data_IF_459322359758
#
_entry.id   IF_459322359758
#
_cell.length_a   1.000
_cell.length_b   1.000
_cell.length_c   1.000
_cell.angle_alpha   90.00
_cell.angle_beta   90.00
_cell.angle_gamma   90.00
#
_symmetry.space_group_name_H-M   'P 1'
#
loop_
_entity.id
_entity.type
_entity.pdbx_description
1 polymer ?
#
# COMPACT_ATOMS: atom_id res chain seq x y z
N UNK A 1 35.55 -4.60 -68.48
CA UNK A 1 34.39 -3.78 -67.78
C UNK A 1 35.07 -3.19 -66.42
N UNK A 2 34.63 -2.40 -66.41
CA UNK A 2 35.69 -1.39 -64.76
C UNK A 2 34.94 -1.47 -63.64
N UNK A 3 35.84 -0.75 -62.52
CA UNK A 3 35.53 -1.71 -61.17
C UNK A 3 34.43 -0.41 -60.43
N UNK A 4 33.58 -0.94 -59.35
CA UNK A 4 33.35 -0.20 -57.89
C UNK A 4 32.21 1.07 -57.56
N UNK A 5 31.53 1.18 -56.91
CA UNK A 5 32.04 0.88 -55.81
C UNK A 5 31.12 0.62 -54.52
N UNK A 6 31.32 0.85 -53.34
CA UNK A 6 30.84 0.01 -51.99
C UNK A 6 30.47 1.70 -51.75
N UNK A 7 28.95 1.76 -51.06
CA UNK A 7 28.81 2.90 -50.08
C UNK A 7 27.83 2.57 -48.99
N UNK A 8 27.80 2.31 -47.69
CA UNK A 8 27.30 2.11 -46.98
C UNK A 8 27.70 3.83 -45.87
N UNK A 9 27.14 5.19 -45.57
CA UNK A 9 26.40 4.89 -44.11
C UNK A 9 25.68 5.57 -44.46
N UNK A 10 24.37 4.78 -43.23
CA UNK A 10 23.08 6.63 -43.01
C UNK A 10 22.44 5.24 -42.26
N UNK A 11 22.47 5.82 -40.90
CA UNK A 11 21.82 5.70 -39.42
C UNK A 11 19.91 5.87 -39.97
N UNK A 12 19.22 5.57 -38.87
CA UNK A 12 17.62 5.70 -39.36
C UNK A 12 16.87 4.76 -40.32
N UNK A 13 16.37 3.49 -39.74
CA UNK A 13 14.98 4.02 -38.49
C UNK A 13 14.68 2.57 -37.82
N UNK A 14 15.34 2.45 -36.55
CA UNK A 14 14.72 1.00 -35.43
C UNK A 14 13.25 1.53 -35.37
N UNK A 15 12.34 0.83 -36.51
CA UNK A 15 10.94 0.79 -36.43
C UNK A 15 10.98 0.12 -34.95
N UNK A 16 9.92 1.20 -33.99
CA UNK A 16 9.43 0.73 -32.40
C UNK A 16 8.18 1.05 -32.44
N UNK A 17 7.22 0.61 -33.54
CA UNK A 17 5.80 0.59 -33.56
C UNK A 17 5.08 -0.35 -32.49
N UNK A 18 5.96 -0.41 -31.44
CA UNK A 18 5.36 -0.73 -29.62
C UNK A 18 4.48 0.54 -29.34
N UNK A 19 3.14 0.73 -29.74
CA UNK A 19 2.23 1.44 -28.48
C UNK A 19 3.13 1.15 -26.90
N UNK A 20 3.57 1.67 -26.57
CA UNK A 20 3.72 1.98 -25.25
C UNK A 20 2.20 2.56 -24.94
N UNK A 21 1.57 1.09 -23.97
CA UNK A 21 0.54 0.93 -23.22
C UNK A 21 0.63 2.10 -22.67
N UNK A 22 0.18 3.06 -22.96
CA UNK A 22 -0.63 3.86 -21.70
C UNK A 22 -1.39 3.41 -20.62
N UNK A 23 -0.62 2.60 -19.63
CA UNK A 23 -1.32 2.52 -18.75
C UNK A 23 -2.68 3.21 -18.20
N UNK A 24 -4.01 3.19 -18.37
CA UNK A 24 -4.98 3.95 -18.16
C UNK A 24 -4.51 4.83 -17.01
N UNK A 25 -4.45 5.69 -16.61
CA UNK A 25 -4.70 6.64 -15.35
C UNK A 25 -5.97 6.66 -15.23
N UNK A 26 -6.71 5.75 -15.02
CA UNK A 26 -7.74 6.34 -14.10
C UNK A 26 -7.86 6.40 -12.72
N UNK A 27 -8.64 7.76 -12.65
CA UNK A 27 -8.50 8.23 -11.44
C UNK A 27 -8.78 7.24 -10.21
N UNK A 28 -8.05 6.16 -9.34
CA UNK A 28 -8.33 5.66 -8.65
C UNK A 28 -8.59 6.26 -7.59
N UNK A 29 -10.23 6.09 -6.56
CA UNK A 29 -10.80 6.21 -5.38
C UNK A 29 -9.75 6.40 -4.59
N UNK A 30 -9.70 7.55 -3.92
CA UNK A 30 -8.36 7.27 -2.94
C UNK A 30 -8.63 7.18 -1.45
N UNK A 31 -8.99 6.48 -0.88
CA UNK A 31 -9.99 6.36 0.84
C UNK A 31 -9.11 6.25 1.69
N UNK A 32 -8.95 7.32 2.67
CA UNK A 32 -7.98 7.51 3.31
C UNK A 32 -8.86 6.44 5.14
N UNK A 33 -7.97 5.82 5.43
CA UNK A 33 -8.61 5.09 6.48
C UNK A 33 -7.92 5.45 7.88
N UNK A 34 -8.29 6.52 8.76
CA UNK A 34 -7.42 6.72 9.67
C UNK A 34 -7.58 5.48 10.87
N UNK A 35 -6.18 5.60 11.27
CA UNK A 35 -5.72 4.98 12.11
C UNK A 35 -6.01 5.15 14.28
N UNK A 36 -7.24 6.47 14.38
CA UNK A 36 -7.17 6.91 15.54
C UNK A 36 -8.23 5.99 16.50
N UNK A 37 -8.66 5.04 15.77
CA UNK A 37 -9.14 4.22 16.85
C UNK A 37 -8.60 3.54 17.79
N UNK A 38 -9.00 3.71 19.54
CA UNK A 38 -7.97 2.92 20.27
C UNK A 38 -7.85 1.70 20.41
N UNK A 39 -9.11 1.09 19.84
CA UNK A 39 -9.15 -0.49 19.53
C UNK A 39 -8.13 -0.80 18.53
N UNK A 40 -7.89 -0.06 17.05
CA UNK A 40 -7.18 -0.26 16.51
C UNK A 40 -5.78 -0.06 16.53
N UNK A 41 -5.43 0.89 17.46
CA UNK A 41 -4.17 1.50 17.42
C UNK A 41 -3.65 0.43 19.02
N UNK A 42 -4.50 -0.46 19.92
CA UNK A 42 -4.10 -1.52 20.78
C UNK A 42 -3.83 -3.10 20.09
N UNK A 43 -4.11 -3.06 18.83
CA UNK A 43 -4.46 -4.33 18.03
C UNK A 43 -2.88 -4.11 17.25
N UNK A 44 -3.03 -2.96 16.77
CA UNK A 44 -1.25 -2.59 15.53
C UNK A 44 -0.08 -2.47 17.03
N UNK A 45 -0.15 -2.44 17.76
CA UNK A 45 0.75 -2.44 18.96
C UNK A 45 0.88 -3.60 19.24
N UNK A 46 0.00 -4.78 19.44
CA UNK A 46 0.15 -5.83 19.69
C UNK A 46 1.04 -6.96 18.65
N UNK A 47 0.15 -6.66 17.17
CA UNK A 47 0.72 -7.10 16.04
C UNK A 47 2.36 -6.83 15.87
N UNK A 48 2.81 -5.18 15.73
CA UNK A 48 4.15 -5.04 16.11
C UNK A 48 5.06 -5.57 16.41
N UNK A 49 4.52 -5.48 17.82
CA UNK A 49 5.39 -5.58 18.77
C UNK A 49 5.57 -4.34 19.33
N UNK A 50 5.32 -3.00 18.95
CA UNK A 50 6.10 -1.62 18.85
C UNK A 50 4.89 -0.86 19.82
N UNK A 51 5.23 0.26 19.92
CA UNK A 51 4.54 1.41 20.56
C UNK A 51 3.71 1.82 19.51
N UNK A 52 2.77 1.81 18.61
CA UNK A 52 2.14 2.27 17.40
C UNK A 52 2.06 3.57 17.55
N UNK A 53 1.66 4.27 18.74
CA UNK A 53 1.29 6.07 19.19
C UNK A 53 2.73 6.59 18.56
N UNK A 54 3.61 6.05 19.31
CA UNK A 54 4.83 6.35 18.73
C UNK A 54 5.39 6.44 17.82
N UNK A 55 4.76 5.46 16.43
CA UNK A 55 5.10 5.66 14.92
C UNK A 55 4.21 6.33 14.10
N UNK A 56 4.04 7.20 14.86
CA UNK A 56 3.19 8.48 13.84
C UNK A 56 2.38 8.41 12.71
N UNK A 57 1.76 6.96 12.63
CA UNK A 57 0.95 7.07 11.30
C UNK A 57 -0.80 7.11 11.63
N UNK A 58 -1.26 8.60 10.87
CA UNK A 58 -2.62 8.99 10.94
C UNK A 58 -3.58 7.73 10.52
N UNK A 59 -3.05 7.16 9.07
CA UNK A 59 -3.49 5.91 8.84
C UNK A 59 -3.47 5.87 7.48
N UNK A 60 -4.16 5.08 6.96
CA UNK A 60 -3.52 4.62 5.58
C UNK A 60 -4.76 4.66 4.07
N UNK A 61 -4.14 5.15 3.26
CA UNK A 61 -4.83 5.37 2.42
C UNK A 61 -4.59 3.98 1.00
N UNK A 62 -6.74 3.65 0.99
CA UNK A 62 -6.78 2.67 0.33
C UNK A 62 -7.56 2.49 -0.96
N UNK A 63 -7.45 1.55 -2.13
CA UNK A 63 -8.79 2.13 -2.99
C UNK A 63 -9.95 1.54 -3.29
N UNK A 64 -10.15 1.36 -1.96
CA UNK A 64 -11.80 1.16 -1.82
C UNK A 64 -12.02 1.44 -0.43
N UNK A 65 -13.59 1.89 0.53
CA UNK A 65 -14.02 2.29 1.33
C UNK A 65 -13.29 1.18 2.62
N UNK A 66 -13.97 1.71 3.76
CA UNK A 66 -14.21 0.52 4.82
C UNK A 66 -15.27 -0.08 5.25
N UNK A 67 -15.20 -1.04 5.38
CA UNK A 67 -16.72 -2.60 5.39
C UNK A 67 -16.42 -2.44 6.80
N UNK A 68 -18.55 -2.97 7.01
CA UNK A 68 -18.57 -3.57 8.32
C UNK A 68 -18.36 -4.97 7.95
N UNK A 69 -17.65 -5.63 9.18
CA UNK A 69 -17.26 -6.74 8.94
C UNK A 69 -18.97 -7.74 9.08
N UNK A 70 -19.26 -8.98 8.34
CA UNK A 70 -20.83 -9.16 7.96
C UNK A 70 -20.32 -10.32 9.63
N UNK A 71 -19.54 -11.25 10.12
CA UNK A 71 -18.94 -11.91 11.11
C UNK A 71 -19.51 -11.14 12.45
N UNK A 72 -19.05 -10.05 12.50
CA UNK A 72 -19.04 -9.35 13.99
C UNK A 72 -18.65 -8.41 14.17
N UNK A 73 -19.26 -7.42 12.89
CA UNK A 73 -19.95 -6.23 12.81
C UNK A 73 -18.59 -4.78 13.00
N UNK A 74 -17.44 -5.80 13.06
CA UNK A 74 -16.06 -4.89 13.62
C UNK A 74 -15.79 -3.69 11.89
N UNK A 75 -15.88 -2.53 12.11
CA UNK A 75 -15.47 -1.95 11.05
C UNK A 75 -13.69 -2.26 10.49
N UNK A 76 -13.50 -2.48 9.00
CA UNK A 76 -12.46 -3.26 8.37
C UNK A 76 -11.18 -1.91 8.83
N UNK A 77 -10.04 -2.22 9.00
CA UNK A 77 -9.10 -1.33 9.58
C UNK A 77 -7.69 -1.44 9.29
N UNK A 78 -7.13 -0.98 9.66
CA UNK A 78 -5.32 -1.48 9.28
C UNK A 78 -5.08 -2.64 9.98
N UNK A 79 -5.37 -2.66 11.19
CA UNK A 79 -4.89 -3.62 11.58
C UNK A 79 -5.29 -5.20 10.89
N UNK A 80 -6.77 -5.28 9.82
CA UNK A 80 -7.03 -6.51 9.62
C UNK A 80 -5.81 -6.72 8.49
N UNK A 81 -5.31 -5.54 7.95
CA UNK A 81 -4.12 -5.51 6.89
C UNK A 81 -2.89 -6.21 7.07
N UNK A 82 -2.73 -5.24 8.27
CA UNK A 82 -1.14 -6.13 9.45
C UNK A 82 -1.20 -7.62 9.71
N UNK A 83 -2.13 -8.12 10.54
CA UNK A 83 -2.85 -8.98 10.99
C UNK A 83 -2.53 -10.04 9.72
N UNK A 84 -3.25 -9.75 8.72
CA UNK A 84 -3.36 -11.00 7.43
C UNK A 84 -1.91 -11.08 6.79
N UNK A 85 -1.51 -9.58 6.72
CA UNK A 85 -0.01 -10.20 6.15
C UNK A 85 0.69 -10.82 6.88
N UNK A 86 1.25 -10.73 8.41
CA UNK A 86 1.57 -11.54 9.70
C UNK A 86 1.27 -13.00 9.33
N UNK A 87 -0.28 -13.47 9.62
CA UNK A 87 -0.58 -14.49 9.06
C UNK A 87 -0.11 -15.48 7.93
N UNK A 88 -0.20 -14.74 6.97
CA UNK A 88 0.59 -15.07 5.36
C UNK A 88 1.76 -15.60 5.65
N UNK A 89 2.53 -14.79 6.06
CA UNK A 89 4.25 -14.69 6.46
C UNK A 89 4.64 -13.49 5.17
N UNK A 90 3.58 -12.91 5.26
CA UNK A 90 4.34 -11.60 3.44
C UNK A 90 5.87 -10.81 4.19
N UNK A 91 5.44 -10.46 5.68
CA UNK A 91 5.90 -9.95 6.08
C UNK A 91 6.32 -10.04 7.61
N UNK A 92 7.17 -9.80 8.20
CA UNK A 92 7.88 -9.78 9.79
C UNK A 92 7.21 -8.76 10.20
N UNK A 93 6.87 -8.63 11.52
CA UNK A 93 6.25 -7.50 12.28
C UNK A 93 7.77 -6.60 12.49
N UNK A 94 9.25 -7.04 12.46
CA UNK A 94 9.93 -5.78 12.31
C UNK A 94 10.13 -5.36 10.89
N UNK A 95 9.92 -5.74 10.13
CA UNK A 95 9.99 -6.08 8.50
C UNK A 95 8.74 -4.53 8.34
N UNK A 96 7.53 -4.54 8.72
CA UNK A 96 6.73 -3.82 9.30
C UNK A 96 7.02 -2.55 9.45
N UNK A 97 7.89 -2.64 11.35
CA UNK A 97 8.26 -1.74 11.93
C UNK A 97 9.29 -0.58 10.95
N UNK A 98 10.22 -1.27 10.38
CA UNK A 98 10.85 -0.67 9.61
C UNK A 98 10.42 0.08 8.73
N UNK A 99 9.73 -0.77 8.11
CA UNK A 99 9.13 0.47 6.82
C UNK A 99 8.38 1.45 7.09
N UNK A 100 7.62 1.48 8.01
CA UNK A 100 6.53 2.02 9.09
C UNK A 100 7.41 3.16 9.43
N UNK A 101 9.06 2.74 9.62
CA UNK A 101 9.51 4.36 10.67
C UNK A 101 10.98 4.87 9.28
N UNK A 102 11.39 3.87 8.49
CA UNK A 102 12.47 4.63 7.68
C UNK A 102 11.27 4.68 6.36
N UNK A 103 9.97 4.82 6.33
CA UNK A 103 10.04 5.53 4.90
C UNK A 103 9.46 4.32 4.02
N UNK A 104 10.35 3.49 3.93
CA UNK A 104 10.02 2.45 2.63
C UNK A 104 8.35 2.14 2.27
N UNK A 105 8.17 1.84 1.14
CA UNK A 105 7.50 1.16 0.85
C UNK A 105 7.50 -0.56 1.01
N UNK A 106 6.98 -1.60 1.54
CA UNK A 106 6.93 -2.78 1.24
C UNK A 106 6.25 -3.64 -0.50
N UNK A 107 7.06 -4.08 -1.01
CA UNK A 107 6.19 -4.46 -1.88
C UNK A 107 4.93 -5.47 -1.54
N UNK A 108 3.94 -4.54 -2.01
CA UNK A 108 2.67 -5.40 -1.87
C UNK A 108 2.39 -6.12 -3.02
N UNK A 109 2.89 -7.51 -2.74
CA UNK A 109 2.94 -8.79 -3.75
C UNK A 109 1.88 -9.63 -2.68
N UNK A 110 1.06 -9.43 -2.92
CA UNK A 110 -0.26 -10.73 -2.11
C UNK A 110 -1.09 -10.30 -0.88
N UNK A 111 -2.03 -9.44 -0.94
CA UNK A 111 -2.99 -9.56 -0.01
C UNK A 111 -4.36 -10.04 -0.59
N UNK A 112 -4.38 -11.07 -1.78
CA UNK A 112 -5.99 -11.00 -2.65
C UNK A 112 -7.27 -11.35 -1.47
N UNK A 113 -6.30 -11.73 -0.29
CA UNK A 113 -7.92 -11.53 0.79
C UNK A 113 -7.08 -11.10 1.90
N UNK A 114 -8.34 -9.96 2.43
CA UNK A 114 -7.74 -9.45 4.02
C UNK A 114 -8.49 -10.39 4.84
N UNK A 115 -8.02 -10.59 5.78
CA UNK A 115 -8.80 -11.30 6.80
C UNK A 115 -9.30 -10.22 8.30
N UNK A 116 -10.99 -10.48 8.72
CA UNK A 116 -10.90 -9.39 9.95
C UNK A 116 -10.57 -10.18 10.91
N UNK A 117 -9.32 -8.97 11.74
CA UNK A 117 -8.39 -9.22 12.42
C UNK A 117 -9.38 -9.92 14.00
N UNK A 118 -10.45 -9.58 14.12
CA UNK A 118 -11.97 -10.03 15.28
C UNK A 118 -12.08 -11.55 15.54
N UNK A 119 -12.53 -11.40 14.35
CA UNK A 119 -13.33 -13.00 13.81
C UNK A 119 -12.95 -13.79 12.88
N UNK A 120 -11.56 -13.48 12.10
CA UNK A 120 -11.40 -14.37 10.72
C UNK A 120 -12.20 -14.30 9.93
N UNK A 121 -12.66 -13.88 9.29
CA UNK A 121 -14.11 -13.55 8.21
C UNK A 121 -13.30 -13.24 7.36
N UNK A 122 -13.33 -13.14 6.01
CA UNK A 122 -12.61 -12.78 4.76
C UNK A 122 -13.60 -11.58 4.19
N UNK A 123 -12.75 -10.35 3.99
CA UNK A 123 -13.47 -9.48 3.61
C UNK A 123 -13.43 -9.89 1.78
N UNK A 124 -14.95 -9.66 1.46
CA UNK A 124 -15.53 -9.44 0.24
C UNK A 124 -14.18 -9.22 -0.92
N UNK A 125 -13.75 -9.93 -2.04
CA UNK A 125 -13.11 -9.49 -2.72
C UNK A 125 -13.31 -8.48 -3.79
N UNK A 126 -12.45 -7.65 -4.03
CA UNK A 126 -12.61 -6.11 -4.98
C UNK A 126 -12.93 -5.42 -4.33
N UNK A 127 -12.59 -4.86 -3.12
CA UNK A 127 -12.84 -3.92 -1.96
C UNK A 127 -11.79 -3.14 -1.72
N UNK A 128 -10.80 -2.82 -2.60
CA UNK A 128 -9.84 -2.02 -2.83
C UNK A 128 -8.40 -2.33 -2.28
N UNK A 129 -8.15 -3.54 -1.73
CA UNK A 129 -6.74 -3.67 -1.08
C UNK A 129 -5.59 -4.47 -1.87
N UNK A 130 -5.64 -4.71 -3.24
CA UNK A 130 -5.24 -5.51 -3.92
C UNK A 130 -3.96 -3.98 -4.91
N UNK A 131 -3.84 -3.09 -4.42
CA UNK A 131 -3.01 -2.09 -5.37
C UNK A 131 -2.02 -1.95 -3.94
N UNK A 132 -1.86 -2.27 -2.84
CA UNK A 132 -0.96 -1.38 -2.26
C UNK A 132 -1.72 0.13 -1.11
N UNK A 133 -2.03 -0.23 -0.10
CA UNK A 133 -2.52 0.95 0.79
C UNK A 133 -0.78 1.94 1.38
N UNK A 134 -0.76 3.31 1.20
CA UNK A 134 -0.32 4.04 1.51
C UNK A 134 0.05 4.82 2.91
N UNK A 135 0.60 4.46 3.72
CA UNK A 135 0.84 5.47 4.82
C UNK A 135 0.69 6.72 4.61
N UNK A 136 -0.24 7.40 5.81
CA UNK A 136 -0.31 9.03 6.13
C UNK A 136 0.48 9.24 7.28
N UNK A 137 1.41 9.68 7.54
CA UNK A 137 2.19 10.02 8.40
C UNK A 137 1.52 11.61 9.27
N UNK A 138 1.65 11.69 10.66
CA UNK A 138 1.52 12.87 10.78
C UNK A 138 2.92 14.23 11.37
N UNK A 139 2.84 15.22 11.52
CA UNK A 139 4.13 15.77 11.79
C UNK A 139 4.93 14.83 12.59
N UNK A 140 6.06 14.80 12.58
CA UNK A 140 7.25 14.48 13.56
C UNK A 140 6.70 15.15 15.54
N UNK A 141 6.27 13.53 15.69
CA UNK A 141 6.03 14.33 17.29
C UNK A 141 7.32 15.56 18.07
N UNK A 142 6.02 16.45 18.43
CA UNK A 142 7.16 17.67 18.85
C UNK A 142 7.60 18.41 17.79
N UNK A 143 7.34 18.60 16.91
CA UNK A 143 6.84 19.39 15.88
C UNK A 143 5.75 20.47 16.17
N UNK A 144 6.37 22.06 16.44
CA UNK A 144 5.12 22.60 16.75
C UNK A 144 4.78 23.13 15.21
N UNK A 145 4.21 21.90 14.05
CA UNK A 145 3.80 23.04 12.73
C UNK A 145 2.17 22.70 13.24
N UNK A 146 1.74 24.14 13.03
CA UNK A 146 0.60 24.62 13.14
C UNK A 146 -0.46 23.75 11.60
N UNK A 147 -1.04 22.89 11.76
CA UNK A 147 -1.94 22.45 10.86
C UNK A 147 -3.17 24.25 10.55
N UNK A 148 -2.49 24.63 9.42
CA UNK A 148 -3.43 24.91 8.80
C UNK A 148 -4.16 24.81 7.75
N UNK A 149 -5.55 25.05 8.16
CA UNK A 149 -7.21 24.77 7.85
C UNK A 149 -7.36 25.18 6.77
#
# INVERSE_FOLDING_TARGET
MASLPVQNPGSEDLNTDQPHQAVASGDEEVHFWATDSPEEQQNLSELLQSDFETLNVLGVNMTGPRMVCTGCGKLSGFDDVVSTALKVGAHTAKDMVNSITGGGNLASNQHENVYCYKCGEAWRRGTGWGRGGWLVRGPPIGSDVPFDE
#
